data_IF_269771644194
#
_entry.id   IF_269771644194
#
_cell.length_a   1.000
_cell.length_b   1.000
_cell.length_c   1.000
_cell.angle_alpha   90.00
_cell.angle_beta   90.00
_cell.angle_gamma   90.00
#
_symmetry.space_group_name_H-M   'P 1'
#
loop_
_entity.id
_entity.type
_entity.pdbx_description
1 polymer ?
#
# COMPACT_ATOMS: atom_id res chain seq x y z
N UNK A 1 -3.07 -22.22 -14.50
CA UNK A 1 -2.86 -21.26 -12.52
C UNK A 1 -4.27 -20.79 -12.69
N UNK A 2 -4.95 -21.19 -11.52
CA UNK A 2 -6.56 -20.34 -11.41
C UNK A 2 -5.85 -18.88 -11.47
N UNK A 3 -7.19 -17.98 -11.90
CA UNK A 3 -7.12 -16.53 -11.80
C UNK A 3 -6.74 -16.21 -10.05
N UNK A 4 -7.98 -16.96 -9.04
CA UNK A 4 -7.47 -16.45 -7.75
C UNK A 4 -6.05 -16.75 -7.20
N UNK A 5 -5.52 -17.95 -7.71
CA UNK A 5 -4.21 -18.28 -7.37
C UNK A 5 -3.37 -17.06 -7.80
N UNK A 6 -3.16 -16.57 -9.21
CA UNK A 6 -2.60 -15.31 -9.95
C UNK A 6 -3.08 -14.03 -8.63
N UNK A 7 -4.30 -13.84 -8.33
CA UNK A 7 -4.64 -13.14 -7.71
C UNK A 7 -3.70 -12.80 -6.43
N UNK A 8 -4.32 -14.39 -5.76
CA UNK A 8 -3.54 -14.24 -4.72
C UNK A 8 -1.79 -14.14 -4.54
N UNK A 9 -1.31 -14.40 -5.20
CA UNK A 9 -0.09 -14.18 -5.14
C UNK A 9 0.94 -12.87 -5.65
N UNK A 10 -0.06 -11.87 -6.70
CA UNK A 10 0.41 -10.76 -7.08
C UNK A 10 0.05 -9.51 -5.47
N UNK A 11 -1.28 -10.24 -5.15
CA UNK A 11 -1.25 -9.29 -3.45
C UNK A 11 -0.38 -9.78 -2.87
N UNK A 12 0.26 -11.44 -2.43
CA UNK A 12 1.29 -10.98 -1.62
C UNK A 12 2.93 -10.69 -1.97
N UNK A 13 2.67 -10.13 -3.38
CA UNK A 13 3.96 -9.35 -4.04
C UNK A 13 3.58 -7.84 -3.83
N UNK A 14 2.42 -7.73 -4.15
CA UNK A 14 2.48 -6.17 -3.24
C UNK A 14 2.55 -6.00 -1.89
N UNK A 15 2.27 -7.03 -1.15
CA UNK A 15 2.22 -6.77 0.27
C UNK A 15 3.86 -7.03 0.62
N UNK A 16 4.59 -7.62 -0.39
CA UNK A 16 6.01 -7.68 0.02
C UNK A 16 6.56 -6.26 -0.11
N UNK A 17 6.30 -5.75 -1.71
CA UNK A 17 7.10 -4.30 -1.55
C UNK A 17 6.49 -3.33 -0.83
N UNK A 18 5.38 -3.57 -0.17
CA UNK A 18 4.73 -2.05 0.72
C UNK A 18 5.34 -2.48 2.03
N UNK A 19 5.89 -3.80 2.62
CA UNK A 19 6.76 -4.07 3.33
C UNK A 19 7.89 -3.52 3.54
N UNK A 20 8.98 -3.73 1.89
CA UNK A 20 10.07 -3.10 2.18
C UNK A 20 10.07 -1.52 1.73
N UNK A 21 9.37 -1.04 0.95
CA UNK A 21 9.17 0.19 0.41
C UNK A 21 8.79 0.51 2.22
N UNK A 22 7.85 0.51 3.08
CA UNK A 22 7.33 1.07 4.39
C UNK A 22 8.57 1.15 5.34
N UNK A 23 9.67 -0.15 4.99
CA UNK A 23 10.68 -0.04 5.89
C UNK A 23 11.87 1.00 6.02
N UNK A 24 11.55 1.00 4.43
CA UNK A 24 12.55 2.15 3.93
C UNK A 24 12.22 3.72 4.49
N UNK A 25 11.02 3.96 4.23
CA UNK A 25 10.64 5.17 4.69
C UNK A 25 10.77 5.37 6.03
N UNK A 26 10.28 4.14 6.93
CA UNK A 26 10.64 4.30 8.19
C UNK A 26 11.90 4.34 9.14
N UNK A 27 13.09 3.95 8.42
CA UNK A 27 14.29 4.04 8.61
C UNK A 27 15.42 5.55 8.22
N UNK A 28 14.53 5.23 7.15
CA UNK A 28 15.33 6.62 5.88
C UNK A 28 13.99 7.29 5.96
N UNK A 29 13.53 7.80 5.97
CA UNK A 29 12.34 8.65 5.35
C UNK A 29 13.12 10.14 4.76
N UNK A 30 14.70 10.30 5.07
CA UNK A 30 14.47 11.53 4.48
C UNK A 30 15.29 11.35 2.84
N UNK A 31 15.76 10.23 3.04
CA UNK A 31 15.94 9.64 1.65
C UNK A 31 14.48 9.54 0.63
N UNK A 32 13.38 8.96 1.38
CA UNK A 32 12.18 8.90 0.53
C UNK A 32 12.06 10.02 0.26
N UNK A 33 11.93 11.22 0.82
CA UNK A 33 11.37 12.87 0.38
C UNK A 33 12.09 12.87 -0.12
N UNK A 34 13.87 12.84 -0.28
CA UNK A 34 14.17 13.83 -1.77
C UNK A 34 14.03 13.16 -2.74
N UNK A 35 13.92 11.52 -3.30
CA UNK A 35 13.16 11.43 -4.03
C UNK A 35 12.03 11.32 -4.75
N UNK A 36 11.11 12.02 -3.82
CA UNK A 36 10.17 12.60 -4.16
C UNK A 36 9.95 14.24 -4.24
N UNK A 37 10.68 14.75 -4.16
CA UNK A 37 11.34 15.81 -4.25
C UNK A 37 10.28 16.55 -3.05
N UNK A 38 10.46 16.09 -2.08
CA UNK A 38 9.30 17.15 -0.85
C UNK A 38 10.30 17.78 -0.33
N UNK A 39 9.58 18.40 0.89
CA UNK A 39 10.22 19.40 1.42
C UNK A 39 10.90 18.41 2.83
N UNK A 40 12.24 18.38 3.19
CA UNK A 40 13.19 17.78 3.66
C UNK A 40 13.04 18.84 5.07
N UNK A 41 12.29 18.63 6.41
CA UNK A 41 12.21 19.07 7.52
C UNK A 41 12.41 18.05 8.21
N UNK A 42 12.47 18.19 9.40
CA UNK A 42 12.52 17.05 11.23
C UNK A 42 10.92 17.03 11.67
N UNK A 43 9.95 17.48 10.87
CA UNK A 43 8.59 17.51 11.05
C UNK A 43 8.15 16.42 9.78
N UNK A 44 8.58 16.80 8.52
CA UNK A 44 8.17 15.95 7.63
C UNK A 44 8.53 14.76 7.61
N UNK A 45 10.14 14.61 7.95
CA UNK A 45 10.87 13.25 8.33
C UNK A 45 9.80 12.03 9.17
N UNK A 46 9.98 12.89 10.61
CA UNK A 46 8.78 12.45 11.39
C UNK A 46 7.34 11.48 10.76
N UNK A 47 7.00 12.34 9.95
CA UNK A 47 5.38 11.83 9.64
C UNK A 47 5.61 10.88 8.48
N UNK A 48 6.65 11.07 7.63
CA UNK A 48 6.88 10.01 6.34
C UNK A 48 7.10 8.97 7.47
N UNK A 49 8.28 8.35 8.14
CA UNK A 49 8.73 7.64 9.43
C UNK A 49 7.41 6.58 9.58
N UNK A 50 6.59 7.54 10.11
CA UNK A 50 5.09 7.21 11.09
C UNK A 50 4.38 6.66 9.95
N UNK A 51 4.12 7.26 8.93
CA UNK A 51 3.59 6.36 7.41
C UNK A 51 4.14 5.52 7.16
N UNK A 52 5.55 5.07 7.45
CA UNK A 52 6.16 4.36 6.84
C UNK A 52 5.78 2.97 7.73
N UNK A 53 5.84 2.52 9.00
CA UNK A 53 5.79 1.93 10.07
C UNK A 53 4.26 1.58 9.81
N UNK A 54 3.13 2.61 10.05
CA UNK A 54 2.10 1.81 8.84
C UNK A 54 1.75 0.95 7.85
N UNK A 55 2.47 1.18 6.81
CA UNK A 55 3.02 0.94 5.29
C UNK A 55 3.59 -0.70 6.16
N UNK A 56 4.51 -0.69 6.81
CA UNK A 56 5.28 -1.94 7.74
C UNK A 56 3.68 -3.19 8.12
N UNK A 57 3.08 -2.10 9.12
CA UNK A 57 2.26 -3.18 9.80
C UNK A 57 1.16 -3.75 8.99
N UNK A 58 0.14 -2.99 7.76
CA UNK A 58 -0.59 -3.22 6.96
C UNK A 58 -0.11 -4.17 5.80
N UNK A 59 1.06 -3.53 5.44
CA UNK A 59 1.73 -4.89 4.21
C UNK A 59 1.99 -6.06 4.63
N UNK A 60 2.28 -6.11 5.87
CA UNK A 60 2.81 -7.57 7.21
C UNK A 60 1.07 -8.02 7.16
N UNK A 61 0.28 -7.50 7.72
CA UNK A 61 -0.84 -8.58 8.28
C UNK A 61 -1.30 -8.59 6.56
N UNK A 62 -1.42 -7.70 5.60
CA UNK A 62 -1.87 -8.59 3.87
C UNK A 62 -0.84 -9.79 3.57
N UNK A 63 0.01 -9.86 3.53
CA UNK A 63 1.19 -10.22 3.55
C UNK A 63 1.12 -12.30 4.47
N UNK A 64 0.91 -11.66 5.71
CA UNK A 64 0.07 -12.89 6.66
C UNK A 64 -1.31 -13.73 5.81
N UNK A 65 -2.78 -12.62 6.14
CA UNK A 65 -3.78 -13.11 5.70
C UNK A 65 -3.63 -13.62 4.72
N UNK A 66 -3.05 -13.36 3.62
CA UNK A 66 -2.94 -14.37 2.31
C UNK A 66 -2.28 -15.64 2.38
N UNK A 67 -1.52 -15.79 3.35
CA UNK A 67 -0.71 -16.80 3.61
C UNK A 67 -1.43 -17.87 4.26
N UNK A 68 -2.82 -17.66 5.11
CA UNK A 68 -3.42 -18.67 6.01
C UNK A 68 -4.32 -19.87 4.24
N UNK A 69 -5.01 -20.98 4.52
CA UNK A 69 -5.39 -21.49 3.57
C UNK A 69 -6.78 -21.12 3.38
N UNK A 70 -7.53 -20.28 4.45
CA UNK A 70 -8.84 -19.77 4.03
C UNK A 70 -8.18 -18.05 4.18
N UNK A 71 -8.11 -17.03 3.81
CA UNK A 71 -7.57 -15.80 3.58
C UNK A 71 -8.94 -15.28 4.61
N UNK A 72 -8.58 -14.44 5.35
CA UNK A 72 -9.31 -13.75 6.26
C UNK A 72 -10.36 -12.75 5.57
N UNK A 73 -11.77 -12.66 4.84
CA UNK A 73 -12.69 -11.97 4.33
C UNK A 73 -12.69 -10.65 4.73
N UNK A 74 -12.45 -10.40 5.70
CA UNK A 74 -12.63 -8.99 7.04
C UNK A 74 -11.31 -8.30 6.84
N UNK A 75 -10.59 -8.71 6.54
CA UNK A 75 -8.58 -8.14 5.98
C UNK A 75 -8.77 -7.28 4.71
N UNK A 76 -9.01 -7.79 3.63
CA UNK A 76 -9.11 -7.00 2.50
C UNK A 76 -9.91 -5.56 1.84
N UNK A 77 -10.98 -5.50 2.62
CA UNK A 77 -11.62 -4.01 2.52
C UNK A 77 -10.78 -3.24 2.93
N UNK A 78 -10.09 -3.28 4.49
CA UNK A 78 -9.83 -2.49 5.24
C UNK A 78 -7.83 -1.99 4.08
N UNK A 79 -7.44 -3.46 3.49
CA UNK A 79 -6.11 -3.25 2.96
C UNK A 79 -6.38 -2.28 1.39
N UNK A 80 -8.02 -2.85 0.98
CA UNK A 80 -8.51 -2.06 -0.58
C UNK A 80 -8.41 -0.20 0.22
N UNK A 81 -9.52 0.21 1.16
CA UNK A 81 -9.47 0.96 2.11
C UNK A 81 -8.52 1.96 2.09
N UNK A 82 -7.17 1.33 3.11
CA UNK A 82 -6.04 2.18 3.40
C UNK A 82 -5.40 2.66 2.15
N UNK A 83 -5.02 1.63 0.89
CA UNK A 83 -4.02 1.97 -0.60
C UNK A 83 -4.94 2.53 -1.24
N UNK A 84 -6.52 2.67 -1.23
CA UNK A 84 -7.26 3.97 -2.07
C UNK A 84 -7.15 5.13 -1.76
N UNK A 85 -7.06 5.61 -0.23
CA UNK A 85 -7.06 6.81 0.91
C UNK A 85 -5.47 7.20 0.24
N UNK A 86 -4.59 6.20 0.29
CA UNK A 86 -3.22 6.80 -0.35
C UNK A 86 -2.61 7.33 -1.12
N UNK A 87 -3.13 6.57 -1.96
CA UNK A 87 -3.32 7.44 -3.60
C UNK A 87 -4.46 8.83 -3.72
N UNK A 88 -5.15 8.84 -3.23
CA UNK A 88 -5.71 9.92 -2.95
C UNK A 88 -5.24 10.72 -2.86
N UNK A 89 -4.65 10.67 -1.12
CA UNK A 89 -3.91 11.94 -0.39
C UNK A 89 -2.34 12.32 -1.28
N UNK A 90 -1.83 10.93 -1.92
CA UNK A 90 -0.49 11.63 -2.70
C UNK A 90 -0.90 11.87 -3.91
N UNK A 91 -2.37 11.90 -4.65
CA UNK A 91 -2.45 12.85 -5.60
C UNK A 91 -2.83 13.85 -5.23
N UNK A 92 -3.23 14.05 -4.40
CA UNK A 92 -3.96 15.73 -3.16
C UNK A 92 -2.51 16.24 -3.24
N UNK A 93 -1.49 15.87 -2.69
CA UNK A 93 -0.04 16.41 -2.09
C UNK A 93 0.50 16.85 -3.34
N UNK A 94 0.40 15.79 -4.63
CA UNK A 94 1.04 16.31 -6.30
C UNK A 94 0.02 17.86 -6.27
N UNK A 95 -1.05 17.57 -6.06
CA UNK A 95 -2.05 18.88 -6.86
C UNK A 95 -1.62 19.93 -6.10
N UNK A 96 -1.27 20.05 -4.63
CA UNK A 96 -0.72 20.75 -3.69
C UNK A 96 0.86 21.78 -3.61
N UNK A 97 1.29 20.78 -5.06
CA UNK A 97 2.91 21.21 -4.86
C UNK A 97 3.63 20.58 -3.79
N UNK A 98 2.96 19.92 -2.88
CA UNK A 98 3.87 18.93 -1.94
C UNK A 98 4.75 18.01 -2.19
N UNK A 99 4.81 17.48 -3.08
CA UNK A 99 5.36 16.10 -3.84
C UNK A 99 5.27 16.18 -5.19
N UNK A 100 6.38 16.03 -5.89
CA UNK A 100 6.63 15.72 -7.38
C UNK A 100 5.97 15.16 -8.01
N UNK A 101 5.93 15.06 -9.38
CA UNK A 101 5.06 14.01 -10.36
C UNK A 101 5.82 13.14 -10.53
N UNK A 102 6.22 12.61 -9.67
CA UNK A 102 7.11 10.86 -9.30
C UNK A 102 6.32 10.43 -8.70
N UNK A 103 5.87 11.01 -7.52
CA UNK A 103 4.90 10.42 -6.42
C UNK A 103 3.60 9.95 -6.84
N UNK A 104 3.18 10.83 -8.47
CA UNK A 104 1.76 9.74 -9.38
C UNK A 104 2.17 8.32 -9.28
N UNK A 105 3.34 8.07 -9.78
CA UNK A 105 3.92 6.42 -9.95
C UNK A 105 3.70 5.54 -9.15
N UNK A 106 3.74 6.21 -7.45
CA UNK A 106 3.33 5.85 -6.14
C UNK A 106 1.57 5.84 -6.03
N UNK A 107 1.21 6.45 -6.09
CA UNK A 107 -0.28 6.84 -6.23
C UNK A 107 -0.67 5.81 -6.95
N UNK A 108 -0.51 6.17 -8.05
CA UNK A 108 -1.01 4.66 -9.11
C UNK A 108 -0.64 3.68 -8.57
N UNK A 109 0.80 2.72 -8.39
CA UNK A 109 0.97 1.57 -7.48
C UNK A 109 -0.29 1.40 -6.62
N UNK A 110 -1.07 2.53 -5.69
CA UNK A 110 -1.98 2.06 -4.58
C UNK A 110 -2.69 2.03 -4.99
N UNK A 111 -3.20 2.89 -5.90
CA UNK A 111 -4.57 3.07 -6.29
C UNK A 111 -4.88 1.38 -7.15
N UNK A 112 -4.27 0.98 -8.11
CA UNK A 112 -4.13 -0.55 -8.75
C UNK A 112 -4.01 -1.71 -7.97
N UNK A 113 -3.34 -1.41 -6.39
CA UNK A 113 -3.41 -2.33 -5.30
C UNK A 113 -4.71 -2.59 -4.42
N UNK A 114 -5.19 -1.57 -4.32
CA UNK A 114 -6.33 -1.20 -3.93
C UNK A 114 -7.63 -1.94 -4.52
N UNK A 115 -7.21 -1.40 -5.91
CA UNK A 115 -8.51 -2.02 -6.73
C UNK A 115 -8.19 -3.47 -7.05
N UNK A 116 -7.40 -3.99 -6.86
CA UNK A 116 -6.96 -5.84 -6.84
C UNK A 116 -7.55 -6.54 -5.69
N UNK A 117 -7.25 -5.81 -4.37
CA UNK A 117 -7.11 -6.17 -3.42
C UNK A 117 -8.87 -6.53 -2.92
N UNK A 118 -9.65 -5.03 -3.52
CA UNK A 118 -11.40 -5.38 -3.45
C UNK A 118 -11.74 -5.93 -4.45
N UNK A 119 -11.12 -6.71 -5.48
CA UNK A 119 -11.76 -7.26 -6.92
C UNK A 119 -11.29 -8.71 -5.83
N UNK A 120 -10.27 -9.07 -5.24
CA UNK A 120 -10.04 -10.46 -4.44
C UNK A 120 -11.21 -10.61 -3.01
N UNK A 121 -11.64 -9.57 -2.76
CA UNK A 121 -12.17 -9.67 -1.92
C UNK A 121 -13.57 -9.92 -2.42
N UNK A 122 -14.61 -9.26 -3.17
CA UNK A 122 -15.73 -9.83 -3.73
C UNK A 122 -15.47 -10.86 -4.54
N UNK A 123 -14.52 -11.46 -4.81
CA UNK A 123 -14.52 -12.71 -5.33
C UNK A 123 -14.51 -14.46 -4.31
N UNK A 124 -13.80 -14.08 -3.14
CA UNK A 124 -13.70 -14.79 -1.86
C UNK A 124 -15.12 -15.05 -1.80
N UNK A 125 -16.12 -13.19 -1.63
CA UNK A 125 -17.51 -13.22 -1.27
C UNK A 125 -18.28 -14.22 -1.95
N UNK A 126 -17.96 -14.68 -3.42
CA UNK A 126 -18.93 -15.55 -3.86
C UNK A 126 -18.30 -17.07 -4.34
N UNK A 127 -17.25 -17.50 -3.62
CA UNK A 127 -16.74 -18.93 -3.74
C UNK A 127 -16.83 -19.29 -2.23
N UNK A 128 -17.27 -18.58 -0.98
CA UNK A 128 -17.16 -18.79 0.25
C UNK A 128 -19.11 -18.68 0.82
N UNK A 129 -19.82 -18.92 -0.34
CA UNK A 129 -21.43 -19.28 -0.07
C UNK A 129 -21.56 -20.77 -0.14
#
# INVERSE_FOLDING_TARGET
MSLDTLLRRTLIFIAIVTVLSGALQLFLPDLVLRILSAETTATSGHFFATVGMFMVVVGGLLWQALRQPQPPRLVLPWIALQKLAASALVVLGVARGLFAWLALGVAGFDLLSGLLALWYWRRLAATQR
#
